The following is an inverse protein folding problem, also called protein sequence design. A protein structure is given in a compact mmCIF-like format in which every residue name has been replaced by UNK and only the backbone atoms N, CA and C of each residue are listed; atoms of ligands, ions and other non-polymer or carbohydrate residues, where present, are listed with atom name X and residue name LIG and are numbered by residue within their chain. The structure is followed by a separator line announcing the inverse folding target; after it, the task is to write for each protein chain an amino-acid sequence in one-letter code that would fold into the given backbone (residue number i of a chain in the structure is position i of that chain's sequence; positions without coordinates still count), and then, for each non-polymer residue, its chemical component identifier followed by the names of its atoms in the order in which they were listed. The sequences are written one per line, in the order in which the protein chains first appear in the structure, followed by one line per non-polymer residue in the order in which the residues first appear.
data_IF_053119397075
#
_entry.id   IF_053119397075
#
_cell.length_a   1.000
_cell.length_b   1.000
_cell.length_c   1.000
_cell.angle_alpha   90.00
_cell.angle_beta   90.00
_cell.angle_gamma   90.00
#
_symmetry.space_group_name_H-M   'P 1'
#
loop_
_entity.id
_entity.type
_entity.pdbx_description
1 polymer ?
#
# COMPACT_ATOMS: atom_id res chain seq x y z
N UNK A 1 -16.27 -2.77 -14.46
CA UNK A 1 -14.76 -3.40 -13.90
C UNK A 1 -14.51 -4.10 -12.50
N UNK A 2 -13.83 -5.01 -12.37
CA UNK A 2 -14.09 -5.45 -11.38
C UNK A 2 -12.53 -5.03 -10.23
N UNK A 3 -12.96 -4.13 -9.18
CA UNK A 3 -12.01 -3.55 -8.55
C UNK A 3 -11.75 -4.71 -7.51
N UNK A 4 -9.65 -4.96 -8.26
CA UNK A 4 -9.00 -5.90 -7.49
C UNK A 4 -8.64 -5.48 -5.77
N UNK A 5 -8.90 -6.35 -4.84
CA UNK A 5 -8.42 -5.97 -3.80
C UNK A 5 -7.07 -5.54 -3.25
N UNK A 6 -5.90 -5.80 -4.34
CA UNK A 6 -4.61 -5.01 -4.46
C UNK A 6 -4.76 -3.70 -4.69
N UNK A 7 -5.50 -3.39 -4.99
CA UNK A 7 -6.19 -1.26 -5.77
C UNK A 7 -5.97 -0.83 -4.56
N UNK A 8 -7.07 -1.30 -3.58
CA UNK A 8 -7.16 -0.66 -1.87
C UNK A 8 -6.44 -0.27 -1.21
N UNK A 9 -5.52 -1.74 -1.28
CA UNK A 9 -4.19 -1.21 -0.70
C UNK A 9 -3.06 -0.76 -0.87
N UNK A 10 -2.77 -0.32 -2.03
CA UNK A 10 -1.99 0.66 -3.55
C UNK A 10 -2.31 1.72 -3.28
N UNK A 11 -3.84 2.00 -3.17
CA UNK A 11 -4.23 3.45 -2.52
C UNK A 11 -4.21 3.33 -1.42
N UNK A 12 -4.38 2.88 -0.12
CA UNK A 12 -3.47 3.41 1.11
C UNK A 12 -3.16 3.36 1.29
N UNK A 13 -1.52 2.59 0.68
CA UNK A 13 -0.13 2.95 0.85
C UNK A 13 -0.03 4.32 0.37
N UNK A 14 -0.26 4.18 -0.94
CA UNK A 14 0.13 5.81 -1.81
C UNK A 14 -0.42 6.67 -0.84
N UNK A 15 -1.81 6.96 -0.14
CA UNK A 15 -2.24 8.26 0.79
C UNK A 15 -1.49 8.10 2.13
N UNK A 16 -1.17 7.20 2.55
CA UNK A 16 -0.28 7.06 4.09
C UNK A 16 1.20 7.91 3.59
N UNK A 17 1.86 7.53 2.27
CA UNK A 17 3.19 8.04 1.72
C UNK A 17 3.05 9.38 1.58
N UNK A 18 2.03 9.80 0.97
CA UNK A 18 1.89 10.77 0.64
C UNK A 18 1.81 11.64 1.78
N UNK A 19 0.96 11.34 2.94
CA UNK A 19 0.73 12.33 4.29
C UNK A 19 2.49 12.01 5.30
N UNK A 20 2.70 10.99 5.10
CA UNK A 20 4.73 11.52 5.64
C UNK A 20 5.24 12.26 4.52
N UNK A 21 4.89 12.46 3.29
CA UNK A 21 5.65 13.04 2.06
C UNK A 21 5.07 15.14 2.94
N UNK A 22 4.06 15.47 3.10
CA UNK A 22 3.64 16.17 3.56
C UNK A 22 3.40 17.00 4.45
N UNK A 23 3.18 16.48 5.75
CA UNK A 23 3.37 16.70 6.98
C UNK A 23 4.38 16.22 7.42
N UNK A 24 5.48 14.95 7.62
CA UNK A 24 6.59 14.85 8.48
C UNK A 24 7.65 15.17 7.39
N UNK A 25 8.18 15.18 6.23
CA UNK A 25 9.34 15.54 5.72
C UNK A 25 9.74 16.75 6.10
N UNK A 26 8.68 18.26 5.78
CA UNK A 26 8.74 19.41 6.10
C UNK A 26 8.98 19.89 7.23
N UNK A 27 8.33 19.20 8.35
CA UNK A 27 8.99 19.08 10.03
C UNK A 27 10.40 18.87 10.22
N UNK A 28 10.76 17.55 9.59
CA UNK A 28 11.94 17.09 9.61
C UNK A 28 13.18 18.05 9.18
N UNK A 29 12.52 18.58 8.11
CA UNK A 29 13.19 19.21 7.36
C UNK A 29 13.31 20.55 8.41
N UNK A 30 12.77 21.32 8.71
CA UNK A 30 12.61 22.30 9.02
C UNK A 30 13.77 22.05 10.72
N UNK A 31 13.25 21.19 11.06
CA UNK A 31 14.21 21.10 12.49
C UNK A 31 16.00 20.83 12.46
N UNK A 32 15.93 20.33 11.25
CA UNK A 32 17.09 20.24 10.06
C UNK A 32 17.93 21.77 10.14
N UNK A 33 16.95 22.38 9.64
CA UNK A 33 17.57 23.73 8.63
C UNK A 33 17.68 24.90 9.92
N UNK A 34 16.61 24.40 11.19
CA UNK A 34 16.75 25.98 11.80
C UNK A 34 17.50 25.52 13.50
N UNK A 35 17.61 24.24 13.87
CA UNK A 35 18.68 23.61 14.64
C UNK A 35 17.24 23.96 15.99
N UNK A 36 16.01 24.55 16.04
CA UNK A 36 15.28 24.71 17.29
C UNK A 36 13.36 24.55 17.09
N UNK A 37 12.31 24.53 17.76
CA UNK A 37 11.45 24.46 17.68
C UNK A 37 10.76 25.26 17.71
N UNK A 38 10.18 26.24 16.81
CA UNK A 38 9.45 27.16 16.89
C UNK A 38 8.07 27.40 16.73
N UNK A 39 7.36 25.95 16.21
CA UNK A 39 6.04 25.54 15.83
C UNK A 39 4.89 25.17 17.11
N UNK A 40 5.72 25.37 18.47
CA UNK A 40 4.79 25.41 19.18
C UNK A 40 4.23 24.30 19.47
N UNK A 41 3.95 23.91 21.36
CA UNK A 41 3.56 22.76 21.63
C UNK A 41 2.43 21.64 21.04
N UNK A 42 1.83 22.06 20.51
CA UNK A 42 0.46 21.76 19.75
C UNK A 42 1.22 20.97 18.35
N UNK A 43 2.06 21.05 17.55
CA UNK A 43 2.97 20.88 16.28
C UNK A 43 3.65 19.68 17.25
N UNK A 44 4.75 19.99 18.37
CA UNK A 44 5.27 18.79 18.66
C UNK A 44 5.00 17.58 19.22
N UNK A 45 3.58 17.60 19.77
CA UNK A 45 2.59 16.61 20.30
C UNK A 45 2.44 15.97 19.04
N UNK A 46 1.91 16.76 17.75
CA UNK A 46 1.14 15.92 16.75
C UNK A 46 1.64 15.54 15.38
N UNK A 47 3.23 16.63 15.48
CA UNK A 47 4.21 15.95 14.28
C UNK A 47 4.36 14.71 14.46
N UNK A 48 5.10 14.24 15.83
CA UNK A 48 5.37 13.30 15.73
C UNK A 48 4.79 11.52 16.06
N UNK A 49 3.19 12.37 16.81
CA UNK A 49 2.40 11.50 16.72
C UNK A 49 1.81 10.78 15.38
N UNK A 50 1.54 11.78 14.35
CA UNK A 50 1.21 11.43 13.10
C UNK A 50 2.08 10.63 12.18
N UNK A 51 3.78 11.04 12.37
CA UNK A 51 4.47 10.45 11.27
C UNK A 51 4.42 9.17 12.09
N UNK A 52 4.62 8.30 13.13
CA UNK A 52 4.60 7.00 13.25
C UNK A 52 2.94 6.52 12.75
N UNK A 53 1.83 7.28 13.01
CA UNK A 53 0.88 6.95 12.37
C UNK A 53 0.75 6.19 11.10
N UNK A 54 1.26 7.39 10.23
CA UNK A 54 1.46 7.04 8.85
C UNK A 54 2.24 5.67 8.90
N UNK A 55 3.23 5.89 9.37
CA UNK A 55 4.47 4.71 8.91
C UNK A 55 3.97 3.18 9.36
N UNK A 56 3.33 3.66 10.48
CA UNK A 56 3.12 2.19 10.76
C UNK A 56 2.18 1.75 9.82
N UNK A 57 0.91 2.51 9.57
CA UNK A 57 -0.27 2.27 8.43
C UNK A 57 0.78 1.54 7.26
N UNK A 58 1.36 2.89 6.55
CA UNK A 58 2.21 2.16 5.84
C UNK A 58 2.40 0.74 5.42
N UNK A 59 3.67 0.35 6.96
CA UNK A 59 4.22 -0.69 6.90
C UNK A 59 2.57 -1.84 7.21
N UNK A 60 2.14 -2.04 8.22
CA UNK A 60 1.06 -3.21 8.27
C UNK A 60 0.09 -2.71 7.23
N UNK A 61 0.23 -2.14 5.92
CA UNK A 61 -0.18 -2.07 4.40
C UNK A 61 0.19 -3.28 3.82
N UNK A 62 1.74 -2.78 3.87
CA UNK A 62 2.57 -3.90 2.96
C UNK A 62 2.67 -5.14 3.25
N UNK A 63 2.37 -5.58 4.79
CA UNK A 63 2.55 -7.18 5.03
C UNK A 63 0.70 -7.38 5.00
N UNK A 64 -0.04 -6.59 4.84
CA UNK A 64 -1.49 -6.91 4.19
C UNK A 64 -1.42 -7.36 2.86
N UNK A 65 -0.86 -6.61 1.79
CA UNK A 65 -0.08 -6.59 0.48
C UNK A 65 0.36 -8.11 0.55
N UNK A 66 1.42 -8.46 1.09
CA UNK A 66 2.19 -9.74 1.24
C UNK A 66 1.35 -10.63 1.36
N UNK A 67 0.10 -11.00 2.17
CA UNK A 67 -0.39 -11.69 2.67
C UNK A 67 -1.42 -11.96 1.48
N UNK A 68 -1.98 -10.70 0.95
CA UNK A 68 -2.99 -10.84 -0.83
C UNK A 68 -2.32 -11.99 -1.51
N UNK A 69 -1.02 -11.16 -1.93
CA UNK A 69 0.03 -12.22 -2.90
C UNK A 69 0.09 -12.94 -2.74
N UNK A 70 0.65 -13.90 -1.72
CA UNK A 70 0.86 -15.22 -1.04
C UNK A 70 -0.67 -15.91 -0.88
N UNK A 71 -1.64 -15.62 -0.86
CA UNK A 71 -2.81 -16.11 -0.79
C UNK A 71 -3.60 -16.39 -2.30
N UNK A 72 -2.67 -15.29 -3.32
CA UNK A 72 -3.38 -15.12 -4.69
C UNK A 72 -2.41 -16.05 -5.29
N UNK A 73 -1.21 -16.28 -4.60
CA UNK A 73 -0.52 -17.08 -5.53
C UNK A 73 -0.39 -18.93 -5.13
N UNK A 74 -1.12 -18.94 -3.47
CA UNK A 74 -0.95 -20.44 -3.15
C UNK A 74 -2.06 -21.06 -3.01
N UNK A 75 -3.19 -20.52 -2.79
CA UNK A 75 -4.40 -20.75 -2.84
C UNK A 75 -5.51 -19.85 -4.11
N UNK A 76 -5.37 -20.00 -5.09
CA UNK A 76 -6.55 -18.73 -5.66
C UNK A 76 -8.30 -18.48 -5.67
N UNK A 77 -8.32 -19.65 -5.34
CA UNK A 77 -9.75 -19.93 -4.92
C UNK A 77 -9.96 -19.47 -3.58
N UNK A 78 -9.18 -19.82 -2.60
CA UNK A 78 -9.49 -19.20 -1.08
C UNK A 78 -9.11 -17.14 -1.06
N UNK A 79 -8.26 -17.20 -2.31
CA UNK A 79 -8.32 -15.71 -2.32
C UNK A 79 -9.53 -14.73 -2.61
N UNK A 80 -10.30 -15.31 -3.13
CA UNK A 80 -11.32 -14.89 -3.55
C UNK A 80 -12.48 -14.49 -2.81
N UNK A 81 -12.63 -15.41 -1.70
CA UNK A 81 -13.31 -15.70 -0.38
C UNK A 81 -12.82 -14.71 0.65
N UNK A 82 -11.17 -14.57 1.11
CA UNK A 82 -11.15 -14.02 1.90
C UNK A 82 -10.44 -12.61 1.56
N UNK A 83 -9.92 -11.90 0.76
CA UNK A 83 -9.69 -10.59 -0.21
C UNK A 83 -10.63 -10.17 -0.75
N UNK A 84 -11.90 -10.27 -0.31
CA UNK A 84 -13.05 -9.57 -0.35
C UNK A 84 -13.11 -7.99 -0.72
N UNK A 85 -13.54 -6.71 -1.69
CA UNK A 85 -13.45 -5.62 -1.40
C UNK A 85 -14.06 -5.14 0.08
N UNK A 86 -15.14 -5.69 0.74
CA UNK A 86 -15.61 -5.29 2.49
C UNK A 86 -14.40 -5.66 3.61
N UNK A 87 -13.87 -6.63 3.00
CA UNK A 87 -12.76 -7.08 4.05
C UNK A 87 -11.74 -6.38 3.75
N UNK A 88 -11.07 -6.44 2.29
CA UNK A 88 -9.81 -5.35 2.44
C UNK A 88 -10.15 -3.88 2.94
N UNK A 89 -11.30 -3.36 3.06
CA UNK A 89 -11.44 -2.38 3.65
C UNK A 89 -11.55 -2.22 5.66
N UNK A 90 -12.12 -3.03 5.36
CA UNK A 90 -11.60 -3.45 7.24
C UNK A 90 -10.68 -3.91 7.25
N UNK A 91 -9.69 -4.34 6.71
CA UNK A 91 -8.26 -4.40 7.29
C UNK A 91 -7.49 -3.45 7.07
N UNK A 92 -7.70 -2.65 6.17
CA UNK A 92 -7.17 -1.12 6.04
C UNK A 92 -7.80 -0.18 7.32
N UNK A 93 -9.26 -0.20 7.82
CA UNK A 93 -9.43 0.09 8.88
C UNK A 93 -8.29 -0.42 10.38
N UNK A 94 -8.44 -1.56 10.03
CA UNK A 94 -7.51 -2.25 11.33
C UNK A 94 -6.35 -1.77 11.42
N UNK A 95 -5.63 -1.62 10.07
CA UNK A 95 -4.29 -1.15 10.03
C UNK A 95 -3.61 0.25 10.78
N UNK A 96 -5.05 1.22 9.77
CA UNK A 96 -5.01 2.35 10.55
C UNK A 96 -5.22 2.92 12.40
N UNK A 97 -6.29 1.90 12.84
CA UNK A 97 -6.75 1.76 14.32
C UNK A 97 -5.85 0.93 15.31
N UNK A 98 -4.90 0.15 14.33
CA UNK A 98 -3.73 -0.11 15.11
C UNK A 98 -2.32 0.80 15.32
N UNK A 99 -1.71 1.54 14.07
CA UNK A 99 -0.99 2.10 14.20
C UNK A 99 -1.05 3.68 14.85
N UNK A 100 -2.04 3.66 15.54
CA UNK A 100 -3.20 4.63 15.74
C UNK A 100 -2.65 4.79 17.32
N UNK A 101 -3.28 3.33 17.63
CA UNK A 101 -3.41 2.65 18.97
C UNK A 101 -1.80 2.60 19.64
N UNK A 102 -0.42 1.92 18.59
CA UNK A 102 0.53 1.71 19.05
C UNK A 102 1.21 3.04 19.24
N UNK A 103 0.94 3.96 18.80
CA UNK A 103 2.16 5.36 18.72
C UNK A 103 1.14 6.19 19.71
N UNK A 104 0.19 6.13 20.66
CA UNK A 104 -0.53 6.98 21.76
C UNK A 104 0.40 7.28 22.25
N UNK A 105 1.55 6.31 23.35
CA UNK A 105 2.32 6.99 24.04
C UNK A 105 3.33 8.45 23.68
N UNK A 106 3.29 8.54 22.10
CA UNK A 106 4.07 9.79 21.86
C UNK A 106 3.26 11.32 21.91
N UNK A 107 2.19 11.22 21.59
CA UNK A 107 1.27 12.25 21.71
C UNK A 107 1.33 12.95 23.28
N UNK A 108 1.57 11.75 24.59
CA UNK A 108 1.49 12.03 25.73
C UNK A 108 2.87 12.56 26.19
N UNK A 109 3.78 12.26 25.61
CA UNK A 109 4.81 12.19 26.24
C UNK A 109 6.12 13.31 25.27
N UNK A 110 5.69 13.36 23.77
CA UNK A 110 6.31 14.31 23.45
C UNK A 110 5.97 15.65 23.81
N UNK A 111 6.73 16.69 23.84
CA UNK A 111 6.41 18.46 24.76
C UNK A 111 7.63 19.42 23.92
N UNK A 112 7.34 20.39 24.15
CA UNK A 112 8.30 21.56 24.39
C UNK A 112 9.17 21.70 25.60
N UNK A 113 10.70 21.75 25.61
CA UNK A 113 11.80 22.16 26.27
C UNK A 113 12.32 23.35 25.99
N UNK A 114 12.33 24.15 27.49
CA UNK A 114 13.14 25.97 26.96
C UNK A 114 14.11 25.61 27.86
N UNK A 115 15.06 26.79 27.17
CA UNK A 115 16.60 26.67 27.65
C UNK A 115 16.83 27.95 28.32
N UNK A 116 17.29 27.95 28.69
CA UNK A 116 17.71 29.56 29.31
C UNK A 116 18.52 30.54 28.56
N UNK A 117 19.07 29.83 27.42
CA UNK A 117 19.90 30.59 26.11
C UNK A 117 18.78 31.39 25.56
N UNK A 118 18.95 32.40 25.74
CA UNK A 118 18.27 33.26 24.81
C UNK A 118 19.02 34.04 23.58
N UNK A 119 18.38 33.89 22.31
CA UNK A 119 18.62 34.48 20.93
C UNK A 119 17.49 35.35 21.06
N UNK A 120 18.40 36.62 20.93
CA UNK A 120 17.08 37.83 20.27
C UNK A 120 16.10 37.37 21.43
N UNK A 121 16.26 38.09 22.05
CA UNK A 121 15.33 37.85 23.07
C UNK A 121 14.09 36.89 23.25
N UNK A 122 14.42 35.97 22.26
CA UNK A 122 13.58 34.27 22.71
C UNK A 122 14.58 32.98 23.32
N UNK A 123 13.87 32.60 23.88
CA UNK A 123 14.45 31.43 24.99
C UNK A 123 14.46 30.10 23.95
N UNK A 124 16.18 29.70 23.54
CA UNK A 124 15.91 28.09 22.19
C UNK A 124 15.03 27.45 22.90
N UNK A 125 14.52 26.81 22.47
CA UNK A 125 13.34 25.54 22.05
C UNK A 125 13.38 24.50 21.77
N UNK A 126 13.00 23.23 22.05
CA UNK A 126 13.30 22.14 21.52
C UNK A 126 11.98 21.02 21.83
N UNK A 127 11.28 20.48 20.30
CA UNK A 127 10.61 19.18 21.23
C UNK A 127 11.15 18.09 21.09
N UNK A 128 11.24 17.48 22.49
CA UNK A 128 11.60 16.31 23.32
C UNK A 128 10.48 14.96 23.88
N UNK A 129 11.12 14.22 24.24
CA UNK A 129 10.53 13.05 24.46
C UNK A 129 10.84 13.02 26.67
N UNK A 130 9.75 13.77 27.11
CA UNK A 130 10.05 13.51 28.70
C UNK A 130 9.25 11.95 28.92
N UNK A 131 9.83 10.92 29.21
CA UNK A 131 9.35 10.00 29.44
C UNK A 131 9.52 9.83 30.95
N UNK A 132 8.47 9.43 31.78
CA UNK A 132 8.57 9.18 33.17
C UNK A 132 9.79 8.41 33.79
N UNK A 133 10.60 7.38 33.18
CA UNK A 133 11.75 6.91 33.77
C UNK A 133 12.63 6.47 32.16
N UNK A 134 13.95 6.19 31.99
CA UNK A 134 14.69 5.78 31.00
C UNK A 134 14.05 4.59 30.65
N UNK A 135 13.49 3.70 31.29
CA UNK A 135 12.97 2.38 31.45
C UNK A 135 12.05 2.33 30.59
N UNK A 136 10.87 3.12 30.55
CA UNK A 136 9.65 3.33 29.90
C UNK A 136 10.26 4.09 28.40
N UNK A 137 11.39 4.76 28.47
CA UNK A 137 11.58 4.64 26.97
C UNK A 137 12.37 3.33 26.67
N UNK A 138 13.32 3.01 26.74
CA UNK A 138 13.61 1.41 26.74
C UNK A 138 12.60 0.42 26.11
N UNK A 139 11.51 0.40 26.83
CA UNK A 139 10.71 -0.66 26.64
C UNK A 139 9.45 -0.28 25.54
N UNK A 140 9.27 1.10 25.82
CA UNK A 140 8.68 1.81 24.10
C UNK A 140 9.46 1.48 23.12
N UNK A 141 10.40 2.07 22.72
CA UNK A 141 11.62 2.08 21.66
C UNK A 141 12.06 0.45 21.29
N UNK A 142 11.90 -0.39 22.48
CA UNK A 142 12.01 -1.78 21.85
C UNK A 142 11.15 -2.45 21.66
N UNK A 143 9.40 -1.86 21.82
CA UNK A 143 8.54 -2.20 21.51
C UNK A 143 7.80 -1.48 19.62
N UNK A 144 8.27 -0.73 19.55
CA UNK A 144 8.40 -0.01 18.33
C UNK A 144 9.39 -0.63 17.04
N UNK A 145 10.23 -1.12 17.71
CA UNK A 145 11.41 -1.64 16.91
C UNK A 145 11.22 -2.89 16.63
N UNK A 146 10.36 -3.88 17.15
CA UNK A 146 9.48 -5.17 17.30
C UNK A 146 8.53 -5.13 16.51
N UNK A 147 7.56 -3.90 16.85
CA UNK A 147 6.23 -3.49 16.62
C UNK A 147 6.09 -3.58 15.46
N UNK A 148 6.81 -2.49 14.59
CA UNK A 148 7.09 -1.90 13.04
C UNK A 148 7.58 -2.08 12.32
N UNK A 149 8.83 -2.81 12.52
CA UNK A 149 10.14 -3.23 11.83
C UNK A 149 10.56 -4.58 11.83
N UNK A 150 10.98 -5.63 13.02
CA UNK A 150 11.42 -6.63 13.11
C UNK A 150 10.27 -8.01 12.82
N UNK A 151 9.04 -7.25 13.22
CA UNK A 151 7.86 -8.61 12.94
C UNK A 151 7.22 -8.82 11.91
N UNK A 152 6.84 -6.98 11.07
CA UNK A 152 6.29 -6.78 9.70
C UNK A 152 7.50 -7.39 8.83
N UNK A 153 8.70 -7.07 9.25
CA UNK A 153 9.91 -7.65 8.20
C UNK A 153 9.95 -9.06 8.29
N UNK A 154 10.03 -9.53 9.30
CA UNK A 154 10.20 -10.85 8.88
C UNK A 154 8.61 -11.82 8.50
N UNK A 155 7.79 -11.51 8.94
CA UNK A 155 6.40 -11.89 8.04
C UNK A 155 6.77 -11.86 6.65
N UNK A 156 7.15 -10.73 6.26
CA UNK A 156 7.12 -10.14 4.81
C UNK A 156 8.23 -11.02 4.19
N UNK A 157 9.23 -10.73 4.85
CA UNK A 157 10.65 -12.50 4.68
C UNK A 157 9.90 -13.51 3.85
N UNK A 158 9.62 -14.12 5.27
CA UNK A 158 8.81 -15.68 5.31
C UNK A 158 7.60 -15.87 4.22
N UNK A 159 6.71 -14.81 3.98
CA UNK A 159 6.06 -15.12 2.63
C UNK A 159 5.93 -14.69 1.71
N UNK A 160 7.12 -14.10 1.25
CA UNK A 160 8.04 -14.06 -0.28
C UNK A 160 9.25 -14.86 -0.18
N UNK A 161 9.83 -15.51 0.52
CA UNK A 161 10.59 -16.53 0.60
C UNK A 161 9.28 -18.19 0.12
N UNK A 162 8.64 -18.30 0.71
CA UNK A 162 7.29 -18.97 0.36
C UNK A 162 6.55 -18.97 -0.95
N UNK A 163 6.98 -18.10 -1.22
CA UNK A 163 6.00 -17.81 -2.83
C UNK A 163 7.18 -17.85 -3.95
N UNK A 164 8.63 -17.41 -3.41
CA UNK A 164 10.05 -17.63 -4.08
C UNK A 164 10.16 -18.78 -4.58
N UNK A 165 10.58 -19.97 -3.61
CA UNK A 165 11.19 -21.15 -3.21
C UNK A 165 9.23 -21.88 -4.23
N UNK A 166 7.86 -21.37 -4.42
CA UNK A 166 7.02 -22.06 -5.39
C UNK A 166 6.64 -21.69 -6.43
N UNK A 167 7.47 -20.66 -6.97
CA UNK A 167 7.48 -20.13 -8.08
C UNK A 167 8.78 -20.83 -9.00
N UNK A 168 9.70 -21.06 -8.49
CA UNK A 168 11.33 -21.74 -8.78
C UNK A 168 10.94 -22.80 -9.35
N UNK A 169 9.81 -23.57 -8.17
CA UNK A 169 9.35 -25.05 -8.71
C UNK A 169 8.42 -25.39 -9.58
N UNK A 170 7.52 -24.04 -9.51
CA UNK A 170 6.86 -24.19 -11.18
C UNK A 170 7.82 -24.14 -12.19
N UNK A 171 8.95 -22.94 -12.51
CA UNK A 171 9.52 -22.72 -13.18
C UNK A 171 10.27 -23.98 -13.78
N UNK A 172 10.65 -24.47 -13.10
CA UNK A 172 11.77 -26.26 -13.42
C UNK A 172 11.14 -27.26 -13.50
N UNK A 173 9.48 -26.89 -13.85
CA UNK A 173 8.82 -27.80 -14.22
C UNK A 173 8.56 -26.91 -15.68
N UNK A 174 8.14 -25.91 -15.88
CA UNK A 174 7.29 -25.68 -17.35
C UNK A 174 8.92 -25.03 -18.26
N UNK A 175 10.13 -25.17 -17.85
CA UNK A 175 10.88 -25.09 -18.77
C UNK A 175 11.51 -26.46 -19.47
N UNK A 176 10.92 -27.42 -18.84
CA UNK A 176 10.99 -28.73 -19.40
C UNK A 176 9.65 -29.43 -20.13
N UNK A 177 8.58 -28.14 -20.40
CA UNK A 177 7.80 -28.56 -21.63
C UNK A 177 7.74 -27.14 -22.50
N UNK A 178 8.34 -27.19 -23.59
CA UNK A 178 7.52 -26.40 -24.70
C UNK A 178 6.65 -26.41 -25.02
N UNK A 179 5.86 -25.18 -24.37
CA UNK A 179 4.57 -24.77 -24.69
C UNK A 179 3.57 -23.32 -24.70
N UNK A 180 2.98 -23.35 -25.89
CA UNK A 180 2.01 -22.19 -26.05
C UNK A 180 1.91 -21.39 -24.79
N UNK A 181 1.95 -20.01 -24.72
CA UNK A 181 1.40 -19.46 -24.07
C UNK A 181 0.33 -19.00 -23.30
N UNK A 182 -0.67 -19.83 -22.34
CA UNK A 182 -2.03 -19.81 -22.41
C UNK A 182 -1.83 -19.02 -21.50
N UNK A 183 -3.57 -18.11 -21.17
CA UNK A 183 -4.29 -17.31 -20.39
C UNK A 183 -3.97 -17.37 -19.33
N UNK A 184 -3.93 -18.93 -18.57
CA UNK A 184 -3.40 -19.20 -17.14
C UNK A 184 -1.60 -18.80 -17.02
N UNK A 185 -1.01 -19.05 -17.63
CA UNK A 185 0.39 -18.64 -18.01
C UNK A 185 0.36 -17.10 -17.93
N UNK A 186 -0.37 -16.41 -18.72
CA UNK A 186 0.14 -14.95 -18.74
C UNK A 186 -0.58 -14.37 -17.34
N UNK A 187 -1.59 -14.91 -17.03
CA UNK A 187 -2.37 -14.58 -15.52
C UNK A 187 -1.31 -14.92 -14.24
N UNK A 188 -0.52 -15.54 -14.04
CA UNK A 188 0.54 -16.06 -13.23
C UNK A 188 1.65 -15.15 -13.38
N UNK A 189 2.39 -15.13 -14.85
CA UNK A 189 3.74 -13.84 -15.01
C UNK A 189 3.05 -13.11 -14.76
N UNK A 190 1.73 -12.51 -14.64
CA UNK A 190 1.46 -11.01 -14.07
C UNK A 190 1.09 -11.27 -12.29
N UNK A 191 0.87 -12.31 -11.83
CA UNK A 191 0.71 -12.14 -10.30
C UNK A 191 2.48 -12.28 -9.76
N UNK A 192 3.13 -13.19 -10.67
CA UNK A 192 4.75 -13.32 -10.11
C UNK A 192 5.54 -11.81 -10.46
N UNK A 193 5.29 -10.63 -11.40
CA UNK A 193 5.98 -9.19 -11.34
C UNK A 193 5.44 -8.68 -10.30
N UNK A 194 3.62 -8.90 -10.22
CA UNK A 194 3.42 -7.93 -9.01
C UNK A 194 4.38 -8.67 -7.46
N UNK A 195 4.63 -9.73 -6.95
CA UNK A 195 4.94 -10.32 -6.33
C UNK A 195 6.24 -10.08 -6.03
N UNK A 196 7.32 -9.81 -7.25
CA UNK A 196 8.48 -9.57 -6.88
C UNK A 196 8.55 -7.97 -6.63
N UNK A 197 7.43 -6.83 -7.37
CA UNK A 197 7.39 -5.60 -7.20
C UNK A 197 7.45 -5.57 -5.60
N UNK A 198 6.82 -5.69 -5.02
CA UNK A 198 6.21 -6.19 -3.65
C UNK A 198 7.99 -5.93 -2.32
N UNK A 199 8.60 -7.42 -3.27
CA UNK A 199 9.74 -7.81 -2.47
C UNK A 199 10.97 -6.78 -2.38
N UNK A 200 11.11 -6.27 -3.96
CA UNK A 200 11.77 -4.88 -4.08
C UNK A 200 11.14 -3.57 -3.12
N UNK A 201 10.29 -3.20 -2.72
CA UNK A 201 9.19 -2.29 -1.83
C UNK A 201 10.15 -2.98 -0.14
N UNK A 202 10.24 -3.70 -0.01
CA UNK A 202 9.90 -4.81 1.16
C UNK A 202 11.62 -4.54 1.76
N UNK A 203 12.39 -5.05 0.99
CA UNK A 203 14.12 -4.61 1.40
C UNK A 203 14.47 -3.20 1.06
N UNK A 204 13.83 -2.72 0.07
CA UNK A 204 14.30 -1.03 0.48
C UNK A 204 13.73 -0.89 1.42
N UNK A 205 12.48 -0.64 2.42
CA UNK A 205 11.60 -0.37 3.70
C UNK A 205 12.67 -0.71 4.42
N UNK A 206 13.51 -1.94 4.92
CA UNK A 206 14.52 -2.70 5.55
C UNK A 206 15.15 -1.95 5.42
N UNK A 207 16.04 -1.41 4.27
CA UNK A 207 17.81 -0.57 4.12
C UNK A 207 17.37 0.48 4.81
N UNK A 208 16.10 1.20 4.30
CA UNK A 208 15.79 3.10 4.75
C UNK A 208 15.69 2.48 6.20
N UNK A 209 14.90 2.21 6.68
CA UNK A 209 14.66 2.04 8.02
C UNK A 209 15.65 2.02 8.93
N UNK A 210 16.36 0.67 8.54
CA UNK A 210 17.51 0.28 9.52
C UNK A 210 18.59 1.34 9.94
N UNK A 211 18.90 2.60 9.60
CA UNK A 211 20.11 2.99 10.30
C UNK A 211 19.04 3.81 11.48
N UNK A 212 18.03 4.30 11.30
CA UNK A 212 16.99 4.95 12.35
C UNK A 212 17.11 4.56 13.47
N UNK A 213 16.66 3.08 13.34
CA UNK A 213 16.19 2.12 14.60
C UNK A 213 17.49 1.50 15.24
N UNK A 214 18.93 1.69 14.29
CA UNK A 214 19.79 1.09 14.76
C UNK A 214 20.33 2.32 15.73
N UNK A 215 20.39 3.67 15.61
CA UNK A 215 20.48 4.89 16.22
C UNK A 215 19.84 5.06 17.08
N UNK A 216 18.48 4.59 16.92
CA UNK A 216 17.49 4.93 18.06
C UNK A 216 18.04 4.02 19.10
N UNK A 217 18.00 2.97 19.28
CA UNK A 217 18.70 1.53 20.13
C UNK A 217 19.93 2.14 20.60
N UNK A 218 20.65 3.02 19.83
CA UNK A 218 22.18 3.56 20.16
C UNK A 218 21.68 4.80 21.28
N UNK A 219 21.11 5.64 20.99
CA UNK A 219 20.68 6.69 21.90
C UNK A 219 20.15 6.15 23.18
N UNK A 220 19.72 4.73 22.91
CA UNK A 220 18.19 4.43 24.42
C UNK A 220 19.47 3.44 25.10
N UNK A 221 20.56 2.73 24.70
CA UNK A 221 21.32 1.83 25.26
C UNK A 221 22.79 2.32 25.60
N UNK A 222 23.23 3.21 24.57
CA UNK A 222 24.49 3.43 25.28
C UNK A 222 24.50 4.69 26.18
N UNK A 223 25.79 4.99 27.20
CA UNK A 223 26.12 5.92 28.18
C UNK A 223 27.12 6.56 27.62
N UNK A 224 27.62 6.12 26.67
CA UNK A 224 28.70 6.45 25.79
C UNK A 224 28.71 7.09 24.08
N UNK A 225 27.79 7.69 23.80
CA UNK A 225 27.79 7.73 22.45
C UNK A 225 28.48 9.38 21.85
N UNK A 226 29.25 8.97 20.81
CA UNK A 226 29.96 10.44 20.27
C UNK A 226 29.29 11.54 20.27
N UNK A 227 29.67 12.82 20.19
CA UNK A 227 28.83 14.01 20.06
C UNK A 227 28.20 13.88 18.76
N UNK A 228 29.62 13.17 17.64
CA UNK A 228 29.50 13.07 16.46
C UNK A 228 28.32 12.30 15.82
N UNK A 229 27.60 11.27 16.76
CA UNK A 229 26.70 10.32 16.22
C UNK A 229 25.12 11.12 16.64
N UNK A 230 25.05 12.32 17.23
CA UNK A 230 24.04 13.09 17.50
C UNK A 230 23.15 13.71 16.32
N UNK A 231 23.74 14.88 15.06
CA UNK A 231 23.70 15.16 14.06
C UNK A 231 23.00 13.84 12.99
N UNK A 232 23.48 12.58 12.90
CA UNK A 232 23.06 11.66 12.31
C UNK A 232 21.78 11.25 12.35
N UNK A 233 21.11 11.24 13.37
CA UNK A 233 19.73 11.06 13.94
C UNK A 233 18.59 11.51 12.80
N UNK A 234 18.30 12.82 12.56
CA UNK A 234 17.17 13.53 11.53
C UNK A 234 17.93 13.05 10.04
N UNK A 235 18.96 13.07 9.81
CA UNK A 235 19.55 12.49 8.20
C UNK A 235 18.85 10.67 8.17
N UNK A 236 18.93 9.80 9.49
CA UNK A 236 18.38 8.49 8.91
C UNK A 236 17.29 8.72 9.35
N UNK A 237 16.41 9.26 9.74
CA UNK A 237 14.52 9.50 9.69
C UNK A 237 14.80 10.67 8.64
N UNK A 238 14.98 11.16 7.60
CA UNK A 238 14.72 11.71 6.59
C UNK A 238 15.25 10.17 5.91
N UNK A 239 16.33 9.48 5.75
CA UNK A 239 15.94 8.34 4.83
C UNK A 239 15.20 7.54 5.02
N UNK A 240 14.41 7.09 6.01
CA UNK A 240 13.64 6.57 6.77
C UNK A 240 12.18 7.37 5.49
N UNK A 241 11.81 8.09 6.26
CA UNK A 241 10.95 8.97 5.12
C UNK A 241 11.22 8.59 3.44
N UNK A 242 12.63 8.65 2.84
CA UNK A 242 12.72 8.89 1.71
C UNK A 242 12.17 7.07 1.12
N UNK A 243 11.55 5.71 1.54
CA UNK A 243 10.74 4.93 1.68
C UNK A 243 9.34 5.14 0.99
N UNK A 244 8.55 6.11 1.19
CA UNK A 244 7.22 6.94 0.84
C UNK A 244 7.47 7.19 -0.54
N UNK A 245 8.75 7.90 -1.00
CA UNK A 245 8.81 8.68 -2.30
C UNK A 245 9.01 7.59 -3.16
N UNK A 246 10.12 5.91 -3.05
CA UNK A 246 9.85 5.44 -3.60
C UNK A 246 9.15 4.29 -4.06
N UNK A 247 7.87 4.08 -3.29
CA UNK A 247 6.19 3.39 -3.37
C UNK A 247 6.28 3.78 -4.79
N UNK A 248 5.68 5.13 -5.31
CA UNK A 248 4.87 5.81 -6.48
C UNK A 248 6.16 5.15 -7.63
N UNK A 249 7.08 5.52 -7.40
CA UNK A 249 8.37 5.54 -8.30
C UNK A 249 8.57 3.94 -8.82
N UNK A 250 8.23 3.01 -7.90
CA UNK A 250 8.08 1.36 -8.07
C UNK A 250 7.32 1.30 -9.38
N UNK A 251 6.15 1.66 -8.26
CA UNK A 251 4.57 1.50 -9.34
C UNK A 251 4.32 1.92 -10.37
N UNK A 252 5.07 3.25 -11.10
CA UNK A 252 5.56 3.47 -12.30
C UNK A 252 6.25 2.52 -13.19
N UNK A 253 7.12 1.91 -12.76
CA UNK A 253 7.97 1.36 -13.26
C UNK A 253 7.33 -0.59 -13.90
N UNK A 254 6.75 -0.29 -12.52
CA UNK A 254 6.46 -2.28 -12.71
C UNK A 254 5.32 -2.34 -12.82
N UNK A 255 4.36 -1.49 -12.45
CA UNK A 255 3.07 -1.87 -12.16
C UNK A 255 1.87 -1.14 -13.58
N UNK A 256 1.99 -2.08 -15.03
CA UNK A 256 1.24 -1.36 -16.31
C UNK A 256 0.44 -0.71 -15.51
N UNK A 257 -0.68 -0.65 -15.50
CA UNK A 257 -1.64 -0.24 -15.20
C UNK A 257 -2.20 0.66 -14.23
N UNK A 258 -1.18 1.01 -13.71
CA UNK A 258 -0.78 2.51 -12.91
C UNK A 258 0.31 3.23 -13.45
N UNK A 259 1.34 2.62 -14.69
CA UNK A 259 2.14 3.64 -15.97
C UNK A 259 0.32 4.12 -16.58
N UNK A 260 -0.34 2.95 -17.16
CA UNK A 260 -1.58 3.14 -17.99
C UNK A 260 -2.47 4.36 -17.07
N UNK A 261 -2.66 4.60 -15.60
CA UNK A 261 -3.56 5.21 -15.07
C UNK A 261 -2.98 6.85 -15.08
N UNK A 262 -1.05 7.01 -14.88
CA UNK A 262 -0.71 8.11 -14.47
C UNK A 262 -0.16 8.55 -16.06
N UNK A 263 -0.01 8.16 -17.35
CA UNK A 263 0.02 8.42 -18.36
C UNK A 263 -1.73 9.25 -18.87
N UNK A 264 -2.30 8.57 -18.40
CA UNK A 264 -3.97 9.09 -18.72
C UNK A 264 -3.52 10.49 -18.20
N UNK A 265 -3.71 10.60 -16.59
CA UNK A 265 -3.42 11.90 -15.66
C UNK A 265 -2.39 12.80 -16.11
N UNK A 266 -1.04 12.48 -16.37
CA UNK A 266 -0.48 13.70 -16.60
C UNK A 266 -0.62 13.87 -18.36
N UNK A 267 -1.51 12.91 -19.22
CA UNK A 267 -1.84 13.53 -20.61
C UNK A 267 -3.20 14.30 -20.58
N UNK A 268 -3.53 14.80 -19.15
CA UNK A 268 -4.89 15.12 -18.88
C UNK A 268 -6.22 14.78 -19.44
N UNK A 269 -6.41 13.62 -19.92
CA UNK A 269 -7.31 12.81 -20.37
C UNK A 269 -8.53 12.16 -19.73
N UNK A 270 -8.59 13.84 -18.38
CA UNK A 270 -9.99 13.06 -17.79
C UNK A 270 -11.40 13.13 -18.81
N UNK A 271 -10.99 13.97 -20.02
CA UNK A 271 -12.43 14.60 -20.60
C UNK A 271 -12.84 13.39 -21.39
N UNK A 272 -13.12 11.98 -20.97
CA UNK A 272 -14.12 11.02 -21.95
C UNK A 272 -14.76 10.49 -20.62
N UNK A 273 -15.18 10.66 -19.61
CA UNK A 273 -16.26 9.71 -18.34
C UNK A 273 -17.43 9.92 -18.44
N UNK A 274 -18.32 10.95 -19.36
CA UNK A 274 -19.45 11.04 -19.76
C UNK A 274 -20.57 11.36 -21.04
N UNK A 275 -20.51 10.34 -21.74
CA UNK A 275 -21.43 10.04 -22.64
C UNK A 275 -21.51 8.54 -22.58
N UNK A 276 -21.94 8.13 -22.45
CA UNK A 276 -23.11 6.55 -23.27
C UNK A 276 -23.01 5.86 -24.30
N UNK A 277 -22.51 5.08 -24.20
CA UNK A 277 -23.33 3.71 -23.49
C UNK A 277 -25.10 3.51 -23.87
N UNK A 278 -25.40 4.59 -24.39
CA UNK A 278 -26.72 4.54 -24.89
C UNK A 278 -26.86 4.17 -26.37
N UNK A 279 -25.82 3.84 -27.20
CA UNK A 279 -26.12 3.94 -28.51
C UNK A 279 -25.74 1.85 -28.58
N UNK A 280 -25.21 0.94 -27.91
CA UNK A 280 -25.56 -0.07 -28.25
C UNK A 280 -26.60 -0.48 -27.31
N UNK A 281 -27.28 0.03 -26.53
CA UNK A 281 -28.68 -0.57 -26.68
C UNK A 281 -29.73 -0.11 -27.69
N UNK A 282 -29.33 1.12 -27.94
CA UNK A 282 -30.59 1.57 -29.16
C UNK A 282 -30.29 0.52 -30.87
N UNK A 283 -29.18 0.24 -30.85
CA UNK A 283 -28.90 -0.80 -32.20
C UNK A 283 -29.12 -1.90 -31.94
N UNK A 284 -29.44 -2.64 -30.32
CA UNK A 284 -29.82 -3.80 -30.46
C UNK A 284 -31.70 -4.21 -30.37
N UNK A 285 -31.99 -2.64 -30.83
CA UNK A 285 -33.51 -2.79 -30.80
C UNK A 285 -33.95 -2.38 -31.92
N UNK A 286 -33.15 -1.83 -32.97
CA UNK A 286 -33.96 -1.60 -34.63
C UNK A 286 -33.77 -2.59 -35.60
N UNK A 287 -34.10 -3.86 -35.03
CA UNK A 287 -33.61 -4.51 -35.97
C UNK A 287 -34.18 -5.92 -36.04
N UNK A 288 -35.39 -5.45 -35.46
CA UNK A 288 -36.60 -6.64 -34.50
C UNK A 288 -37.92 -5.94 -34.55
N UNK A 289 -38.48 -4.64 -35.42
CA UNK A 289 -39.73 -3.95 -35.44
C UNK A 289 -39.52 -3.07 -37.02
N UNK A 290 -39.91 -4.27 -37.92
CA UNK A 290 -40.58 -3.80 -39.14
C UNK A 290 -40.91 -4.84 -40.36
N UNK A 291 -41.60 -4.87 -40.39
CA UNK A 291 -42.48 -6.18 -40.84
C UNK A 291 -43.58 -6.24 -39.89
N UNK A 292 -44.80 -6.01 -40.35
CA UNK A 292 -46.18 -6.22 -39.84
C UNK A 292 -47.57 -4.54 -40.03
N UNK A 293 -47.59 -5.05 -41.30
CA UNK A 293 -48.34 -4.01 -42.47
C UNK A 293 -47.98 -4.12 -43.86
N UNK A 294 -49.23 -4.67 -44.71
CA UNK A 294 -50.08 -4.97 -44.65
C UNK A 294 -50.52 -6.91 -45.09
N UNK A 295 -51.84 -6.92 -44.71
CA UNK A 295 -52.20 -8.44 -45.79
C UNK A 295 -52.97 -8.17 -46.38
N UNK A 296 -53.62 -9.30 -47.49
CA UNK A 296 -53.64 -11.01 -46.86
C UNK A 296 -53.12 -11.17 -48.55
N UNK A 297 -52.86 -12.85 -48.50
CA UNK A 297 -53.87 -13.79 -49.32
C UNK A 297 -53.98 -15.05 -48.98
N UNK A 298 -55.17 -16.43 -49.11
CA UNK A 298 -55.48 -17.65 -48.70
C UNK A 298 -54.02 -18.43 -48.61
N UNK A 299 -54.47 -18.63 -47.12
CA UNK A 299 -54.99 -20.19 -47.02
C UNK A 299 -54.85 -21.57 -47.86
N UNK A 300 -54.07 -22.31 -47.75
CA UNK A 300 -54.13 -23.90 -47.56
C UNK A 300 -54.23 -24.81 -46.46
N UNK A 301 -54.45 -25.59 -45.81
CA UNK A 301 -54.80 -26.69 -45.00
C UNK A 301 -54.43 -27.67 -45.88
N UNK A 302 -53.34 -29.24 -45.47
CA UNK A 302 -53.29 -29.60 -44.06
C UNK A 302 -52.17 -30.42 -44.10
N UNK A 303 -51.79 -31.15 -43.35
CA UNK A 303 -52.48 -32.20 -41.86
C UNK A 303 -50.65 -32.71 -40.95
N UNK A 304 -51.38 -33.44 -39.87
CA UNK A 304 -50.42 -34.25 -38.77
C UNK A 304 -50.25 -35.82 -39.72
N UNK A 305 -49.96 -36.70 -38.46
CA UNK A 305 -49.44 -37.71 -39.18
C UNK A 305 -50.12 -39.09 -39.24
N UNK A 306 -49.70 -39.92 -39.81
CA UNK A 306 -49.61 -41.55 -39.69
C UNK A 306 -50.83 -42.72 -39.22
N UNK A 307 -50.79 -43.78 -40.16
CA UNK A 307 -51.17 -44.65 -39.70
C UNK A 307 -51.67 -45.97 -40.75
N UNK A 308 -51.57 -47.27 -40.49
CA UNK A 308 -51.91 -48.39 -41.17
C UNK A 308 -52.20 -48.92 -42.57
N UNK A 309 -51.75 -49.92 -42.95
CA UNK A 309 -51.92 -51.41 -43.29
C UNK A 309 -52.86 -51.47 -44.54
N UNK A 310 -52.99 -52.88 -45.20
CA UNK A 310 -53.41 -54.24 -45.45
C UNK A 310 -54.65 -53.71 -46.51
N UNK A 311 -54.33 -53.91 -47.66
CA UNK A 311 -54.50 -54.86 -48.36
C UNK A 311 -53.99 -55.85 -49.41
#
# INVERSE_FOLDING_TARGET
MRSNSANYFLVNLAVADILVAVCCIPMTVSEIVFQVWIFGEFMCKITGYLQGIYVGASVLTIVCMSADRFVAIRYPMKNRQIFTVTKTKQLIGITWLLAIAVMVPLILVRKVDHYDLVVNDMPISYCVEQWPSHNHRQIYDIFLFCFIYIIPGTVVLLLYSLIGCRLWVKDARLGRQNSYITNEAKMMLSRRRLALMMIIISILFAICWLPYYILNILMVFSNRISKQVIPLYPFALLLGHSNSAQNPILYCFMHRKFKECIVRIVKCQCSKIRFERQITISKGYSSQKRGGADAPFLQKQDSVPLEHQQT
#
